data_IF_794312057106
#
_entry.id   IF_794312057106
#
_cell.length_a   1.000
_cell.length_b   1.000
_cell.length_c   1.000
_cell.angle_alpha   90.00
_cell.angle_beta   90.00
_cell.angle_gamma   90.00
#
_symmetry.space_group_name_H-M   'P 1'
#
loop_
_entity.id
_entity.type
_entity.pdbx_description
1 polymer ?
#
# COMPACT_ATOMS: atom_id res chain seq x y z
N UNK A 1 -17.45 -21.42 6.75
CA UNK A 1 -15.59 -21.84 6.16
C UNK A 1 -14.67 -20.80 6.42
N UNK A 2 -13.38 -21.13 6.96
CA UNK A 2 -12.50 -20.26 7.74
C UNK A 2 -11.52 -18.97 7.13
N UNK A 3 -12.10 -18.12 7.58
CA UNK A 3 -10.61 -16.71 6.91
C UNK A 3 -9.24 -17.56 6.83
N UNK A 4 -8.70 -17.29 6.19
CA UNK A 4 -7.06 -17.72 6.26
C UNK A 4 -6.70 -16.03 6.23
N UNK A 5 -6.57 -14.95 6.90
CA UNK A 5 -5.71 -14.06 6.75
C UNK A 5 -4.16 -14.58 6.36
N UNK A 6 -3.47 -14.58 5.64
CA UNK A 6 -1.96 -14.80 5.16
C UNK A 6 -1.29 -13.64 5.67
N UNK A 7 -0.09 -14.30 6.33
CA UNK A 7 1.56 -13.78 6.15
C UNK A 7 1.93 -14.58 5.11
N UNK A 8 2.70 -13.20 4.57
CA UNK A 8 3.16 -13.70 2.89
C UNK A 8 4.65 -13.56 3.57
N UNK A 9 5.41 -14.64 2.95
CA UNK A 9 7.02 -14.23 3.21
C UNK A 9 7.65 -13.50 1.50
N UNK A 10 7.97 -12.44 1.43
CA UNK A 10 8.86 -11.83 0.76
C UNK A 10 9.86 -12.55 -0.03
N UNK A 11 10.15 -12.37 -1.45
CA UNK A 11 10.80 -12.32 -2.44
C UNK A 11 10.19 -12.04 -3.64
N UNK A 12 10.97 -10.82 -5.08
CA UNK A 12 12.37 -10.39 -4.84
C UNK A 12 12.12 -8.50 -5.11
N UNK A 13 12.84 -8.34 -5.66
CA UNK A 13 13.56 -6.99 -5.05
C UNK A 13 12.78 -5.29 -5.29
N UNK A 14 13.04 -4.43 -4.39
CA UNK A 14 12.91 -3.17 -4.39
C UNK A 14 11.68 -2.32 -4.22
N UNK A 15 12.03 -2.12 -2.80
CA UNK A 15 11.11 -0.78 -2.01
C UNK A 15 11.96 -0.47 -1.19
N UNK A 16 13.15 0.19 -2.03
CA UNK A 16 13.87 1.42 -0.98
C UNK A 16 13.48 2.24 -0.37
N UNK A 17 13.55 2.60 1.03
CA UNK A 17 13.28 3.82 1.98
C UNK A 17 14.57 4.24 1.69
N UNK A 18 14.93 5.98 1.18
CA UNK A 18 15.94 6.16 0.64
C UNK A 18 16.90 6.41 1.97
N UNK A 19 16.52 6.73 3.12
CA UNK A 19 16.86 7.02 4.21
C UNK A 19 17.96 5.44 4.87
N UNK A 20 17.81 4.46 4.49
CA UNK A 20 17.72 3.14 5.01
C UNK A 20 18.22 1.45 4.53
N UNK A 21 18.11 1.91 2.98
CA UNK A 21 19.29 1.17 2.74
C UNK A 21 18.31 -0.56 2.28
N UNK A 22 17.44 -0.95 3.49
CA UNK A 22 16.69 -1.84 3.49
C UNK A 22 15.83 -2.53 2.09
N UNK A 23 15.59 -3.63 1.23
CA UNK A 23 15.04 -3.46 0.33
C UNK A 23 14.07 -4.85 1.45
N UNK A 24 12.56 -4.64 1.17
CA UNK A 24 11.38 -5.38 1.31
C UNK A 24 11.10 -6.02 -0.31
N UNK A 25 10.84 -7.17 0.29
CA UNK A 25 10.88 -7.96 -1.43
C UNK A 25 9.20 -8.58 -1.07
N UNK A 26 8.48 -8.18 -1.88
CA UNK A 26 7.00 -8.24 -2.47
C UNK A 26 7.18 -9.68 -2.96
N UNK A 27 6.49 -10.68 -2.53
CA UNK A 27 6.37 -12.13 -3.14
C UNK A 27 5.02 -11.70 -4.21
N UNK A 28 5.52 -12.63 -5.06
CA UNK A 28 4.70 -12.47 -6.61
C UNK A 28 3.46 -12.20 -6.47
N UNK A 29 2.92 -11.18 -6.00
CA UNK A 29 1.82 -10.35 -6.55
C UNK A 29 1.65 -10.06 -8.11
N UNK A 30 1.81 -10.45 -8.56
CA UNK A 30 1.03 -9.99 -10.53
C UNK A 30 0.17 -8.76 -10.26
N UNK A 31 -0.90 -8.97 -9.70
CA UNK A 31 -1.76 -8.23 -8.98
C UNK A 31 -1.23 -6.95 -8.63
N UNK A 32 0.30 -6.40 -8.06
CA UNK A 32 0.56 -4.86 -7.77
C UNK A 32 1.24 -4.73 -9.05
N UNK A 33 0.82 -3.24 -9.66
CA UNK A 33 1.36 -2.07 -10.33
C UNK A 33 1.89 -1.38 -9.59
N UNK A 34 1.17 -0.22 -8.80
CA UNK A 34 2.02 0.64 -8.56
C UNK A 34 1.68 0.83 -6.57
N UNK A 35 2.72 1.58 -6.01
CA UNK A 35 3.40 1.31 -4.72
C UNK A 35 4.03 2.78 -4.11
N UNK A 36 3.91 3.24 -3.47
CA UNK A 36 3.98 4.30 -2.74
C UNK A 36 4.00 4.53 -1.54
N UNK A 37 5.27 4.90 -0.30
CA UNK A 37 5.23 4.86 0.97
C UNK A 37 4.51 6.08 1.58
N UNK A 38 3.46 5.91 2.70
CA UNK A 38 3.23 7.02 3.38
C UNK A 38 3.89 7.77 3.78
N UNK A 39 3.83 8.59 4.52
CA UNK A 39 4.71 9.17 5.82
C UNK A 39 4.87 8.93 6.69
N UNK A 40 3.57 8.25 7.29
CA UNK A 40 3.32 8.13 8.97
C UNK A 40 4.25 6.89 9.34
N UNK A 41 5.19 6.88 10.51
CA UNK A 41 5.89 5.78 11.20
C UNK A 41 5.24 5.95 12.33
N UNK A 42 4.74 4.41 12.89
CA UNK A 42 4.80 4.36 14.13
C UNK A 42 5.94 3.51 14.56
N UNK A 43 6.37 3.82 16.14
CA UNK A 43 7.23 3.03 16.62
C UNK A 43 6.36 2.58 18.02
N UNK A 44 6.14 1.39 17.84
CA UNK A 44 5.61 0.46 19.38
C UNK A 44 6.55 0.45 20.63
N UNK A 45 6.09 1.12 21.62
CA UNK A 45 6.47 0.95 23.04
C UNK A 45 7.44 0.31 23.07
N UNK A 46 8.22 -0.60 23.47
CA UNK A 46 9.65 -1.31 24.12
C UNK A 46 9.13 -2.34 23.15
N UNK A 47 9.29 -2.23 21.27
CA UNK A 47 9.23 -3.33 20.85
C UNK A 47 11.02 -2.27 19.81
N UNK A 48 11.48 -3.71 19.54
CA UNK A 48 12.58 -2.99 18.12
C UNK A 48 12.91 -2.87 16.84
N UNK A 49 11.30 -2.87 16.16
CA UNK A 49 10.63 -2.31 14.82
C UNK A 49 9.64 -1.24 15.06
N UNK A 50 9.77 -0.35 13.56
CA UNK A 50 8.82 0.63 13.47
C UNK A 50 7.77 -0.04 12.70
N UNK A 51 6.48 0.51 12.45
CA UNK A 51 5.78 0.15 11.24
C UNK A 51 5.35 1.50 10.24
N UNK A 52 5.53 1.03 9.46
CA UNK A 52 5.85 1.83 7.92
C UNK A 52 4.26 1.64 7.13
N UNK A 53 3.89 2.50 6.59
CA UNK A 53 2.78 2.13 5.30
C UNK A 53 3.11 2.33 4.21
N UNK A 54 2.30 1.42 3.65
CA UNK A 54 2.02 1.35 2.22
C UNK A 54 1.34 1.63 0.92
N UNK A 55 0.85 2.33 0.43
CA UNK A 55 -0.42 2.53 -0.95
C UNK A 55 0.23 1.66 -1.47
N UNK A 56 -0.73 0.56 -2.11
CA UNK A 56 -1.09 -0.04 -2.95
C UNK A 56 -2.11 -0.05 -4.42
N UNK A 57 -1.59 -0.04 -5.32
CA UNK A 57 -2.86 -0.22 -6.47
C UNK A 57 -2.37 -1.39 -7.30
N UNK A 58 -3.63 -1.86 -7.69
CA UNK A 58 -4.00 -3.54 -8.21
C UNK A 58 -3.70 -3.21 -10.04
N UNK A 59 -3.44 -4.65 -10.69
CA UNK A 59 -3.94 -4.65 -12.16
C UNK A 59 -4.30 -6.11 -12.13
N UNK A 60 -5.60 -6.93 -11.94
CA UNK A 60 -5.64 -8.16 -11.53
C UNK A 60 -6.17 -8.07 -13.52
N UNK A 61 -6.27 -9.47 -13.44
CA UNK A 61 -7.44 -9.99 -14.93
C UNK A 61 -8.33 -9.00 -15.36
N UNK A 62 -9.27 -8.72 -16.43
CA UNK A 62 -10.44 -8.14 -16.91
C UNK A 62 -11.98 -8.68 -15.60
N UNK A 63 -11.75 -9.94 -15.51
CA UNK A 63 -13.19 -10.20 -14.84
C UNK A 63 -12.37 -10.22 -13.27
N UNK A 64 -11.76 -9.95 -12.84
CA UNK A 64 -11.24 -9.74 -11.31
C UNK A 64 -10.97 -8.87 -10.58
N UNK A 65 -11.73 -8.23 -9.62
CA UNK A 65 -11.81 -7.26 -8.65
C UNK A 65 -10.57 -6.51 -8.36
N UNK A 66 -9.97 -5.03 -8.70
CA UNK A 66 -9.47 -4.47 -8.49
C UNK A 66 -9.63 -3.70 -7.44
N UNK A 67 -8.37 -2.99 -6.73
CA UNK A 67 -8.35 -2.61 -5.34
C UNK A 67 -7.32 -1.54 -5.30
N UNK A 68 -7.47 -0.37 -4.85
CA UNK A 68 -6.78 0.39 -3.70
C UNK A 68 -6.38 -0.24 -2.28
N UNK A 69 -5.07 -0.51 -1.53
CA UNK A 69 -4.74 -1.07 -0.34
C UNK A 69 -3.88 0.15 0.25
N UNK A 70 -4.16 0.15 1.88
CA UNK A 70 -3.21 0.23 2.36
C UNK A 70 -2.42 -1.10 3.40
N UNK A 71 -1.36 -0.95 3.28
CA UNK A 71 -0.61 -1.90 3.75
C UNK A 71 0.31 -1.54 5.23
N UNK A 72 0.30 -2.13 6.29
CA UNK A 72 1.21 -1.95 7.38
C UNK A 72 2.41 -2.72 7.04
N UNK A 73 4.16 -2.17 7.26
CA UNK A 73 4.98 -2.94 7.06
C UNK A 73 6.24 -2.83 8.44
N UNK A 74 6.26 -3.97 8.99
CA UNK A 74 7.29 -3.75 10.40
C UNK A 74 8.92 -3.86 9.73
N UNK A 75 9.14 -2.82 10.07
CA UNK A 75 10.82 -2.75 9.51
C UNK A 75 12.11 -2.54 10.54
N UNK A 76 12.75 -3.70 11.31
CA UNK A 76 13.82 -3.48 12.30
C UNK A 76 14.24 -2.44 12.69
N UNK A 77 14.45 -1.75 13.78
CA UNK A 77 15.06 -0.39 14.08
C UNK A 77 16.29 -0.97 13.99
N UNK A 78 17.20 0.22 13.45
CA UNK A 78 18.82 0.31 13.76
C UNK A 78 19.33 0.18 15.06
N UNK A 79 19.40 0.21 16.27
CA UNK A 79 20.13 0.19 17.61
C UNK A 79 21.38 -0.58 17.79
N UNK A 80 22.70 0.15 16.86
CA UNK A 80 23.59 -0.22 17.13
C UNK A 80 24.11 -1.07 18.13
N UNK A 81 23.68 -0.88 19.51
CA UNK A 81 24.20 -1.03 21.02
C UNK A 81 23.42 -2.53 21.25
N UNK A 82 22.67 -3.40 20.75
CA UNK A 82 22.13 -4.45 20.50
C UNK A 82 23.04 -5.75 20.37
N UNK A 83 24.31 -5.46 19.42
CA UNK A 83 25.32 -6.16 19.40
C UNK A 83 26.03 -6.71 19.95
N UNK A 84 25.29 -7.05 20.93
CA UNK A 84 26.03 -7.89 22.01
C UNK A 84 26.08 -9.61 21.85
N UNK A 85 27.08 -10.39 21.62
CA UNK A 85 27.51 -11.36 20.85
C UNK A 85 26.57 -12.82 21.66
N UNK A 86 25.77 -12.64 22.58
CA UNK A 86 24.84 -13.46 23.50
C UNK A 86 23.74 -13.09 23.65
N UNK A 87 22.96 -12.76 22.46
CA UNK A 87 21.31 -13.03 22.35
C UNK A 87 20.48 -13.98 21.79
N UNK A 88 19.99 -14.79 21.63
CA UNK A 88 19.23 -15.68 20.90
C UNK A 88 19.13 -15.32 19.41
N UNK A 89 19.42 -15.83 18.57
CA UNK A 89 19.20 -15.27 17.05
C UNK A 89 17.59 -15.16 16.53
N UNK A 90 17.26 -14.95 17.09
CA UNK A 90 15.95 -13.84 16.56
C UNK A 90 16.09 -12.52 15.75
N UNK A 91 15.97 -12.96 14.22
CA UNK A 91 15.86 -11.97 13.23
C UNK A 91 14.72 -11.75 13.32
N UNK A 92 14.56 -10.76 13.53
CA UNK A 92 12.78 -9.82 13.89
C UNK A 92 12.65 -9.88 12.06
N UNK A 93 11.37 -10.90 12.06
CA UNK A 93 11.13 -11.04 10.75
C UNK A 93 10.42 -9.65 10.24
N UNK A 94 10.46 -8.90 8.88
CA UNK A 94 10.28 -8.20 8.58
C UNK A 94 8.59 -8.85 7.89
N UNK A 95 7.40 -8.29 8.40
CA UNK A 95 5.76 -8.68 8.39
C UNK A 95 5.28 -7.27 7.61
N UNK A 96 4.69 -8.07 6.43
CA UNK A 96 3.50 -6.93 5.80
C UNK A 96 2.06 -7.66 5.89
N UNK A 97 1.23 -6.51 6.41
CA UNK A 97 -0.24 -6.85 6.23
C UNK A 97 -0.99 -5.79 5.78
N UNK A 98 -2.19 -6.12 5.00
CA UNK A 98 -2.63 -5.45 4.06
C UNK A 98 -3.67 -4.85 5.12
N UNK A 99 -3.80 -3.53 5.52
CA UNK A 99 -4.54 -2.92 6.46
C UNK A 99 -6.19 -2.83 5.81
N UNK A 100 -6.02 -2.61 5.04
CA UNK A 100 -7.18 -1.37 3.99
C UNK A 100 -7.65 -2.01 2.73
N UNK A 101 -8.30 -2.73 2.28
CA UNK A 101 -8.78 -2.36 0.75
C UNK A 101 -9.82 -2.15 0.51
N UNK A 102 -10.08 -1.00 -0.39
CA UNK A 102 -10.91 -0.43 -1.15
C UNK A 102 -11.26 -0.92 -2.62
N UNK A 103 -12.53 -1.26 -2.85
CA UNK A 103 -12.84 -1.63 -4.23
C UNK A 103 -12.41 -0.37 -5.40
N UNK A 104 -11.76 -0.70 -6.07
CA UNK A 104 -11.34 -0.17 -7.19
C UNK A 104 -12.04 0.13 -8.88
N UNK A 105 -12.42 0.77 -9.66
CA UNK A 105 -12.99 0.54 -10.82
C UNK A 105 -11.85 0.37 -11.75
N UNK A 106 -11.74 -0.63 -12.25
CA UNK A 106 -10.25 -0.66 -13.40
C UNK A 106 -9.40 -1.13 -12.25
N UNK A 107 -8.06 -1.09 -13.51
CA UNK A 107 -6.11 -1.28 -13.08
C UNK A 107 -6.32 0.48 -12.01
N UNK A 108 -5.52 0.24 -11.04
CA UNK A 108 -4.73 1.28 -10.41
C UNK A 108 -3.13 1.99 -10.92
N UNK A 109 -3.14 2.33 -12.36
CA UNK A 109 -2.06 2.83 -13.38
C UNK A 109 -1.46 3.93 -12.19
N UNK A 110 -1.80 4.73 -10.91
CA UNK A 110 -0.98 5.50 -10.03
C UNK A 110 -1.95 5.73 -9.13
N UNK A 111 -1.41 5.71 -7.99
CA UNK A 111 -2.03 6.46 -6.47
C UNK A 111 -0.71 7.12 -5.95
N UNK A 112 -1.51 8.15 -5.39
CA UNK A 112 -0.60 9.41 -4.59
C UNK A 112 -1.69 9.70 -3.36
N UNK A 113 -0.93 10.03 -2.68
CA UNK A 113 -1.61 10.60 -1.15
C UNK A 113 -1.45 12.47 -1.32
N UNK A 114 -2.68 13.44 -0.76
CA UNK A 114 -2.55 14.71 -0.74
C UNK A 114 -1.53 15.03 0.47
N UNK A 115 -0.42 15.55 0.80
CA UNK A 115 0.57 15.66 1.27
C UNK A 115 0.45 16.49 2.66
N UNK A 116 -1.01 16.97 2.38
CA UNK A 116 -1.15 17.86 3.85
C UNK A 116 -2.45 17.01 4.36
N UNK A 117 -3.09 16.13 3.98
CA UNK A 117 -4.18 14.94 4.72
C UNK A 117 -3.18 13.78 4.14
N UNK A 118 -3.09 12.98 4.70
CA UNK A 118 -2.62 11.46 3.27
C UNK A 118 -3.42 10.42 3.49
N UNK A 119 -4.31 10.54 4.44
CA UNK A 119 -5.84 9.89 4.54
C UNK A 119 -6.55 9.91 3.33
N UNK A 120 -6.18 11.12 2.26
CA UNK A 120 -7.15 12.11 0.46
C UNK A 120 -5.91 11.08 -0.23
N UNK A 121 -6.49 10.40 -1.05
CA UNK A 121 -5.86 9.65 -2.20
C UNK A 121 -5.96 9.57 -3.06
N UNK A 122 -5.67 10.10 -4.30
CA UNK A 122 -5.94 9.99 -5.29
C UNK A 122 -5.72 8.51 -6.79
N UNK A 123 -6.13 8.20 -7.23
CA UNK A 123 -6.25 7.18 -8.39
C UNK A 123 -6.20 7.61 -9.78
N UNK A 124 -5.18 7.17 -10.30
CA UNK A 124 -5.13 7.11 -12.44
C UNK A 124 -5.75 5.78 -12.75
N UNK A 125 -7.13 5.72 -12.75
CA UNK A 125 -8.03 4.32 -13.76
C UNK A 125 -6.95 4.22 -15.17
N UNK A 126 -7.41 3.30 -15.63
CA UNK A 126 -7.07 2.84 -17.30
C UNK A 126 -8.32 3.44 -18.19
N UNK A 127 -9.03 4.36 -17.62
CA UNK A 127 -9.93 5.38 -18.34
C UNK A 127 -9.63 6.43 -18.32
N UNK A 128 -10.37 7.58 -18.78
CA UNK A 128 -9.49 8.70 -18.48
C UNK A 128 -9.51 9.68 -17.14
N UNK A 129 -10.89 8.89 -16.55
CA UNK A 129 -10.98 9.85 -15.16
C UNK A 129 -9.88 9.10 -14.10
N UNK A 130 -10.20 10.23 -12.48
CA UNK A 130 -9.01 10.23 -11.68
C UNK A 130 -10.06 10.04 -10.79
N UNK A 131 -9.52 9.06 -9.48
CA UNK A 131 -11.09 8.81 -8.26
C UNK A 131 -10.41 9.37 -6.94
N UNK A 132 -10.94 10.33 -6.85
CA UNK A 132 -10.52 10.61 -5.16
C UNK A 132 -11.29 9.73 -4.04
N UNK A 133 -10.20 9.26 -3.12
CA UNK A 133 -10.88 8.19 -1.61
C UNK A 133 -10.56 9.37 -1.08
N UNK A 134 -11.86 9.37 0.47
CA UNK A 134 -11.16 9.62 1.71
C UNK A 134 -11.21 8.48 2.33
N UNK A 135 -10.16 7.58 2.88
CA UNK A 135 -9.61 6.39 3.29
C UNK A 135 -10.14 6.58 4.52
N UNK A 136 -10.20 7.40 5.26
CA UNK A 136 -10.71 7.52 6.83
C UNK A 136 -12.83 7.18 6.59
N UNK A 137 -13.42 7.47 5.81
CA UNK A 137 -14.78 7.09 5.28
C UNK A 137 -15.05 5.47 4.64
N UNK A 138 -13.75 4.83 4.75
CA UNK A 138 -13.66 3.29 3.93
C UNK A 138 -14.02 2.36 5.08
N UNK A 139 -14.39 1.14 5.24
CA UNK A 139 -13.92 -0.01 6.14
C UNK A 139 -12.87 -0.68 5.65
N UNK A 140 -11.94 -1.10 6.47
CA UNK A 140 -11.21 -2.09 6.56
C UNK A 140 -11.17 -3.57 5.66
N UNK A 141 -12.07 -3.71 5.10
CA UNK A 141 -12.76 -4.86 4.54
C UNK A 141 -13.48 -4.08 3.16
N UNK A 142 -13.10 -4.84 2.22
CA UNK A 142 -13.74 -4.07 0.58
C UNK A 142 -14.94 -4.28 1.20
N UNK A 143 -16.13 -3.91 0.18
CA UNK A 143 -17.38 -3.99 0.13
C UNK A 143 -17.78 -5.02 -0.91
N UNK A 144 -18.57 -6.24 -0.38
CA UNK A 144 -18.97 -7.68 -0.60
C UNK A 144 -19.38 -7.36 -2.19
N UNK A 145 -20.10 -6.43 -2.33
CA UNK A 145 -20.95 -6.09 -4.02
C UNK A 145 -19.72 -6.10 -4.82
N UNK A 146 -18.49 -5.45 -4.64
CA UNK A 146 -17.59 -5.06 -5.77
C UNK A 146 -17.37 -3.68 -5.65
N UNK A 147 -18.81 -2.78 -5.31
CA UNK A 147 -18.90 -1.66 -5.66
C UNK A 147 -18.07 -0.68 -5.38
N UNK A 148 -17.03 0.37 -6.41
CA UNK A 148 -16.52 1.32 -5.98
C UNK A 148 -16.96 2.06 -6.00
N UNK A 149 -16.69 3.17 -4.83
CA UNK A 149 -17.25 4.37 -3.91
C UNK A 149 -16.12 5.48 -3.94
N UNK A 150 -15.86 6.19 -4.91
CA UNK A 150 -15.22 7.14 -4.34
C UNK A 150 -15.99 8.33 -4.08
N UNK A 151 -15.08 9.64 -3.62
CA UNK A 151 -15.96 10.67 -3.19
C UNK A 151 -16.09 11.57 -3.85
N UNK A 152 -15.17 11.62 -5.38
CA UNK A 152 -15.05 12.35 -6.15
C UNK A 152 -14.89 11.65 -7.62
N UNK A 153 -14.84 12.07 -8.23
CA UNK A 153 -14.77 10.87 -10.07
C UNK A 153 -14.31 12.30 -11.18
N UNK A 154 -12.86 13.01 -10.89
CA UNK A 154 -12.61 13.88 -12.05
C UNK A 154 -12.67 13.56 -13.43
N UNK A 155 -13.41 13.49 -14.20
CA UNK A 155 -13.55 13.77 -15.53
C UNK A 155 -12.67 14.39 -16.49
N UNK A 156 -11.62 13.56 -17.24
CA UNK A 156 -11.01 14.22 -18.07
C UNK A 156 -11.82 15.12 -19.34
N UNK A 157 -10.96 15.88 -20.00
CA UNK A 157 -11.19 17.05 -20.77
C UNK A 157 -12.04 15.88 -21.58
N UNK A 158 -13.28 16.03 -22.82
CA UNK A 158 -13.71 15.03 -23.93
C UNK A 158 -12.77 15.68 -24.70
N UNK A 159 -11.92 16.39 -24.93
CA UNK A 159 -10.93 16.70 -26.36
C UNK A 159 -9.39 16.45 -25.72
N UNK A 160 -8.06 16.33 -26.55
CA UNK A 160 -6.79 16.23 -26.53
C UNK A 160 -6.49 17.11 -25.41
N UNK A 161 -5.50 16.74 -24.58
CA UNK A 161 -4.90 17.09 -23.46
C UNK A 161 -3.69 16.96 -23.22
N UNK A 162 -3.17 17.32 -24.39
CA UNK A 162 -1.72 17.70 -24.68
C UNK A 162 -0.99 18.85 -23.52
N UNK A 163 -0.24 18.41 -22.83
CA UNK A 163 0.50 19.45 -21.92
C UNK A 163 -0.41 19.76 -20.36
N UNK A 164 -0.85 18.75 -20.21
CA UNK A 164 -1.37 18.44 -18.62
C UNK A 164 -0.21 17.96 -17.63
N UNK A 165 -0.64 18.66 -16.97
CA UNK A 165 0.63 17.98 -15.86
C UNK A 165 -0.19 17.72 -14.38
#
# INVERSE_FOLDING_TARGET
MANKEGCYNATEKMCLNAEDNKIFELNERNDILDKHWLPDITIPDGEDYSVHRLILGTRTSSDEQNYLMIANVQLPNKNPLVSAPHYDNQTVSSEMKIEMKINHEGVVNKACFMPQNPSIMATKTSYSEVLIFDCTKHTYAPDPSGLCSPELILKSHHKEGYGLS
#
